data_IF_441967421805
#
_entry.id   IF_441967421805
#
_cell.length_a   1.000
_cell.length_b   1.000
_cell.length_c   1.000
_cell.angle_alpha   90.00
_cell.angle_beta   90.00
_cell.angle_gamma   90.00
#
_symmetry.space_group_name_H-M   'P 1'
#
loop_
_entity.id
_entity.type
_entity.pdbx_description
1 polymer ?
#
# COMPACT_ATOMS: atom_id res chain seq x y z
N UNK A 1 -10.05 -4.67 -16.02
CA UNK A 1 -9.37 -5.05 -14.70
C UNK A 1 -8.17 -4.09 -14.53
N UNK A 2 -8.32 -3.57 -12.98
CA UNK A 2 -7.46 -2.90 -12.36
C UNK A 2 -6.14 -3.07 -12.36
N UNK A 3 -4.95 -2.07 -12.61
CA UNK A 3 -3.86 -2.23 -12.59
C UNK A 3 -2.67 -2.22 -11.48
N UNK A 4 -2.50 -2.60 -11.08
CA UNK A 4 -1.15 -2.39 -9.71
C UNK A 4 -0.96 -0.59 -9.41
N UNK A 5 -1.00 -0.02 -10.64
CA UNK A 5 -0.86 1.49 -10.01
C UNK A 5 -2.19 2.43 -9.52
N UNK A 6 -3.10 1.74 -9.85
CA UNK A 6 -4.38 2.26 -10.00
C UNK A 6 -4.26 2.29 -8.48
N UNK A 7 -4.26 1.00 -8.03
CA UNK A 7 -4.39 0.16 -6.15
C UNK A 7 -3.36 0.88 -5.30
N UNK A 8 -2.09 1.13 -5.86
CA UNK A 8 -0.97 2.43 -4.98
C UNK A 8 -1.75 3.91 -4.88
N UNK A 9 -1.90 4.39 -6.33
CA UNK A 9 -2.70 5.65 -6.20
C UNK A 9 -3.91 5.56 -5.59
N UNK A 10 -4.88 4.64 -5.23
CA UNK A 10 -6.01 4.43 -3.98
C UNK A 10 -5.42 4.50 -2.62
N UNK A 11 -4.17 4.14 -2.77
CA UNK A 11 -4.05 3.78 -1.56
C UNK A 11 -3.03 4.79 -0.97
N UNK A 12 -2.60 5.91 -1.67
CA UNK A 12 -2.21 7.03 -1.53
C UNK A 12 -2.99 7.88 -0.98
N UNK A 13 -4.27 7.91 -2.51
CA UNK A 13 -4.81 9.20 -1.66
C UNK A 13 -6.08 9.05 -0.41
N UNK A 14 -6.49 7.63 0.15
CA UNK A 14 -6.98 7.40 1.38
C UNK A 14 -6.01 7.60 1.92
N UNK A 15 -4.86 7.24 2.36
CA UNK A 15 -4.13 7.63 3.15
C UNK A 15 -3.84 9.14 3.42
N UNK A 16 -3.96 9.73 2.44
CA UNK A 16 -3.97 11.41 2.50
C UNK A 16 -5.76 11.75 2.97
N UNK A 17 -6.03 11.00 2.91
CA UNK A 17 -7.75 11.75 3.18
C UNK A 17 -8.09 11.43 4.84
N UNK A 18 -7.40 10.23 5.16
CA UNK A 18 -6.85 10.07 7.00
C UNK A 18 -6.30 10.86 7.75
N UNK A 19 -5.17 11.54 6.74
CA UNK A 19 -4.14 12.44 7.05
C UNK A 19 -5.08 13.34 7.26
N UNK A 20 -6.25 13.74 7.83
CA UNK A 20 -7.40 14.64 7.26
C UNK A 20 -7.25 15.73 5.99
N UNK A 21 -7.08 15.00 4.94
CA UNK A 21 -6.90 15.30 3.29
C UNK A 21 -5.32 16.26 2.95
N UNK A 22 -4.76 16.11 4.45
CA UNK A 22 -3.09 17.10 4.04
C UNK A 22 -2.58 15.85 2.97
N UNK A 23 -1.66 16.97 2.09
CA UNK A 23 -1.07 16.26 1.44
C UNK A 23 0.33 15.46 1.67
N UNK A 24 0.65 14.02 1.37
CA UNK A 24 1.47 13.88 1.65
C UNK A 24 2.68 13.42 -0.04
N UNK A 25 3.69 13.98 0.51
CA UNK A 25 4.89 14.01 -0.26
C UNK A 25 5.39 12.59 -0.58
N UNK A 26 5.57 12.25 -2.13
CA UNK A 26 5.96 10.82 -2.29
C UNK A 26 7.47 10.49 -1.94
N UNK A 27 8.26 11.29 -1.99
CA UNK A 27 9.41 11.09 -0.78
C UNK A 27 8.86 10.28 0.73
N UNK A 28 7.97 11.25 1.57
CA UNK A 28 7.38 10.69 2.62
C UNK A 28 6.78 9.36 2.81
N UNK A 29 5.90 9.24 1.63
CA UNK A 29 5.32 7.71 1.70
C UNK A 29 6.42 6.79 1.15
N UNK A 30 6.99 6.64 0.18
CA UNK A 30 8.23 5.71 0.33
C UNK A 30 9.28 5.68 1.24
N UNK A 31 9.16 6.46 1.98
CA UNK A 31 10.02 6.78 3.17
C UNK A 31 9.25 5.34 4.28
N UNK A 32 7.80 5.98 4.66
CA UNK A 32 6.91 4.73 5.50
C UNK A 32 6.86 3.95 5.43
N UNK A 33 6.73 3.27 3.66
CA UNK A 33 7.22 2.26 2.98
C UNK A 33 8.32 0.98 3.26
N UNK A 34 9.55 2.39 3.44
CA UNK A 34 10.90 1.26 3.97
C UNK A 34 11.34 1.35 2.04
N UNK A 35 10.79 1.69 0.83
CA UNK A 35 11.60 1.83 -0.21
C UNK A 35 11.50 3.32 -0.50
N UNK A 36 12.83 3.17 -1.83
CA UNK A 36 13.10 4.08 -2.19
C UNK A 36 12.27 5.18 -3.38
N UNK A 37 12.33 6.35 -2.80
CA UNK A 37 11.57 7.19 -3.69
C UNK A 37 11.04 7.14 -5.51
N UNK A 38 12.16 6.70 -5.88
CA UNK A 38 11.92 6.43 -7.28
C UNK A 38 10.94 4.86 -7.87
N UNK A 39 11.66 3.53 -6.57
CA UNK A 39 10.85 2.79 -6.92
C UNK A 39 9.53 2.81 -6.88
N UNK A 40 8.69 4.03 -5.25
CA UNK A 40 7.61 4.87 -5.44
C UNK A 40 7.24 5.31 -6.46
N UNK A 41 7.56 5.98 -7.45
CA UNK A 41 6.85 7.00 -8.58
C UNK A 41 7.49 5.90 -9.54
N UNK A 42 7.75 4.96 -9.84
CA UNK A 42 7.65 4.09 -10.71
C UNK A 42 6.72 3.18 -10.83
N UNK A 43 5.87 2.85 -9.76
CA UNK A 43 4.89 2.08 -9.33
C UNK A 43 3.32 2.75 -9.68
N UNK A 44 3.65 4.13 -9.28
CA UNK A 44 2.55 5.14 -9.20
C UNK A 44 2.20 5.35 -10.79
N UNK A 45 3.38 5.17 -12.07
CA UNK A 45 3.35 5.53 -12.89
C UNK A 45 3.08 4.20 -13.85
N UNK A 46 3.35 3.25 -13.09
CA UNK A 46 2.80 1.77 -13.85
C UNK A 46 3.92 1.20 -14.19
N UNK A 47 5.22 2.30 -14.47
CA UNK A 47 6.30 2.01 -15.40
C UNK A 47 7.17 -0.05 -14.79
N UNK A 48 6.94 0.64 -13.57
CA UNK A 48 7.20 -1.33 -13.17
C UNK A 48 5.87 -1.63 -11.94
N UNK A 49 5.88 -2.64 -11.32
CA UNK A 49 4.69 -3.29 -10.81
C UNK A 49 5.37 -4.22 -9.29
N UNK A 50 5.18 -3.98 -8.40
CA UNK A 50 5.66 -4.74 -7.23
C UNK A 50 4.58 -6.25 -7.41
N UNK A 51 5.73 -7.42 -7.75
CA UNK A 51 4.84 -8.84 -7.58
C UNK A 51 3.88 -8.63 -6.72
N UNK A 52 2.82 -9.98 -6.43
CA UNK A 52 2.14 -10.35 -5.49
C UNK A 52 0.96 -9.52 -5.26
N UNK A 53 0.85 -8.19 -5.63
CA UNK A 53 -0.66 -7.25 -4.97
C UNK A 53 -1.34 -7.59 -5.74
N UNK A 54 -1.81 -8.02 -6.61
CA UNK A 54 -3.28 -8.64 -7.44
C UNK A 54 -3.41 -10.43 -6.08
N UNK A 55 -2.45 -10.90 -5.98
CA UNK A 55 -2.94 -12.21 -5.30
C UNK A 55 -2.85 -11.90 -3.56
N UNK A 56 -2.71 -10.77 -3.34
CA UNK A 56 -2.62 -10.37 -1.93
C UNK A 56 -3.84 -10.02 -1.46
N UNK A 57 -4.27 -9.16 -2.34
CA UNK A 57 -5.59 -8.53 -2.51
C UNK A 57 -7.11 -9.63 -2.93
N UNK A 58 -6.43 -10.26 -3.48
CA UNK A 58 -7.59 -11.75 -3.71
C UNK A 58 -7.68 -12.13 -2.64
N UNK A 59 -6.44 -13.38 -1.91
CA UNK A 59 -6.23 -13.39 -0.56
C UNK A 59 -7.08 -12.90 0.63
N UNK A 60 -6.91 -11.74 0.61
CA UNK A 60 -7.76 -11.18 1.69
C UNK A 60 -9.34 -10.89 1.12
N UNK A 61 -9.66 -10.44 -0.31
CA UNK A 61 -11.01 -10.69 0.15
C UNK A 61 -11.73 -12.00 -0.76
N UNK A 62 -11.15 -13.11 0.37
CA UNK A 62 -11.96 -14.19 0.37
C UNK A 62 -11.79 -14.01 1.95
N UNK A 63 -11.71 -13.62 2.94
CA UNK A 63 -11.87 -13.65 4.22
C UNK A 63 -12.85 -12.64 4.48
N UNK A 64 -13.58 -12.63 5.90
CA UNK A 64 -14.66 -11.89 6.31
C UNK A 64 -13.70 -10.40 6.77
N UNK A 65 -14.45 -9.21 6.67
CA UNK A 65 -14.36 -8.17 6.89
C UNK A 65 -13.66 -8.00 8.51
N UNK A 66 -13.81 -8.77 9.17
CA UNK A 66 -13.32 -8.84 10.61
C UNK A 66 -12.13 -9.68 10.53
N UNK A 67 -11.24 -10.54 10.17
CA UNK A 67 -10.28 -11.27 9.36
C UNK A 67 -9.24 -10.27 8.43
N UNK A 68 -10.01 -9.75 7.46
CA UNK A 68 -9.15 -8.50 7.10
C UNK A 68 -8.45 -7.55 7.69
N UNK A 69 -8.97 -6.84 8.43
CA UNK A 69 -8.26 -5.99 9.50
C UNK A 69 -7.63 -6.50 10.39
N UNK A 70 -7.96 -7.79 10.90
CA UNK A 70 -6.91 -8.47 11.97
C UNK A 70 -5.53 -9.20 11.23
N UNK A 71 -5.54 -9.51 10.22
CA UNK A 71 -4.72 -9.96 9.75
C UNK A 71 -3.59 -8.61 8.84
N UNK A 72 -4.23 -7.96 8.69
CA UNK A 72 -3.79 -6.61 7.78
C UNK A 72 -3.06 -5.75 8.94
N UNK A 73 -3.24 -5.54 10.59
CA UNK A 73 -2.77 -4.97 11.45
C UNK A 73 -1.99 -5.99 12.03
N UNK A 74 -1.79 -6.97 12.33
CA UNK A 74 -1.04 -8.37 12.66
C UNK A 74 0.26 -8.23 11.33
N UNK A 75 0.24 -8.00 10.27
CA UNK A 75 1.05 -7.88 9.28
C UNK A 75 2.35 -6.71 9.59
N UNK A 76 1.46 -5.73 9.63
CA UNK A 76 1.58 -4.47 9.51
C UNK A 76 2.53 -4.29 11.05
N UNK A 77 1.82 -4.88 12.23
CA UNK A 77 3.00 -4.48 13.51
C UNK A 77 3.93 -5.76 13.23
N UNK A 78 4.18 -6.85 12.70
CA UNK A 78 5.28 -7.64 12.85
C UNK A 78 6.46 -6.80 11.71
N UNK A 79 6.08 -5.92 10.37
CA UNK A 79 7.08 -5.22 9.81
C UNK A 79 7.69 -3.62 10.60
N UNK A 80 7.00 -3.72 11.49
CA UNK A 80 7.43 -2.45 12.69
C UNK A 80 8.51 -2.75 13.56
N UNK A 81 8.35 -4.20 14.13
CA UNK A 81 9.13 -4.85 14.84
C UNK A 81 10.84 -5.47 13.98
N UNK A 82 10.75 -5.18 12.89
CA UNK A 82 11.96 -5.73 11.62
C UNK A 82 12.76 -4.39 11.53
N UNK A 83 12.32 -3.38 11.82
CA UNK A 83 13.18 -1.95 11.36
C UNK A 83 13.97 -1.30 12.78
#
# INVERSE_FOLDING_TARGET
MMKTSDIINLLHNAIEAENMGKKISQKKMAENCGISMRTYQEWRLGSSAPMGIPVVFNMLGMLRDEDIVRLVRKINDGQKGTV
#
